data_IF_168029793650
#
_entry.id   IF_168029793650
#
_cell.length_a   1.000
_cell.length_b   1.000
_cell.length_c   1.000
_cell.angle_alpha   90.00
_cell.angle_beta   90.00
_cell.angle_gamma   90.00
#
_symmetry.space_group_name_H-M   'P 1'
#
loop_
_entity.id
_entity.type
_entity.pdbx_description
1 polymer ?
#
# COMPACT_ATOMS: atom_id res chain seq x y z
N UNK A 1 33.46 56.91 10.02
CA UNK A 1 32.50 55.93 9.65
C UNK A 1 32.96 55.42 8.30
N UNK A 2 33.26 54.02 8.71
CA UNK A 2 33.31 52.93 7.51
C UNK A 2 33.43 51.81 8.14
N UNK A 3 32.07 51.08 7.97
CA UNK A 3 31.98 49.28 8.31
C UNK A 3 32.65 48.58 7.53
N UNK A 4 33.14 47.96 8.13
CA UNK A 4 33.78 46.71 7.94
C UNK A 4 32.48 45.18 7.61
N UNK A 5 31.85 45.36 6.75
CA UNK A 5 31.01 43.97 6.75
C UNK A 5 31.88 42.90 6.30
N UNK A 6 32.19 41.73 6.82
CA UNK A 6 32.52 40.52 6.57
C UNK A 6 31.36 39.62 6.15
N UNK A 7 31.10 39.09 4.97
CA UNK A 7 30.17 38.25 4.03
C UNK A 7 30.71 36.84 4.47
N UNK A 8 30.39 36.00 5.62
CA UNK A 8 30.88 34.75 5.64
C UNK A 8 29.61 33.73 4.41
N UNK A 9 29.80 33.80 3.20
CA UNK A 9 29.03 32.84 2.55
C UNK A 9 28.41 31.34 2.95
N UNK A 10 27.21 31.04 3.56
CA UNK A 10 27.03 29.79 3.86
C UNK A 10 26.58 28.85 2.51
N UNK A 11 27.70 28.46 2.51
CA UNK A 11 27.15 27.39 1.46
C UNK A 11 26.14 26.16 2.08
N UNK A 12 25.59 26.55 1.60
CA UNK A 12 24.14 25.36 2.22
C UNK A 12 24.10 24.23 0.94
N UNK A 13 25.05 22.99 1.46
CA UNK A 13 25.17 22.13 0.06
C UNK A 13 23.67 21.25 0.00
N UNK A 14 22.54 21.61 -0.97
CA UNK A 14 21.63 20.87 -1.36
C UNK A 14 22.37 19.54 -1.98
N UNK A 15 22.62 18.57 -0.96
CA UNK A 15 23.17 17.34 -1.74
C UNK A 15 21.19 17.00 -2.27
N UNK A 16 20.90 17.58 -3.83
CA UNK A 16 20.09 16.94 -4.46
C UNK A 16 20.56 15.42 -4.71
N UNK A 17 20.47 14.83 -3.76
CA UNK A 17 20.18 12.99 -4.40
C UNK A 17 19.32 12.71 -5.53
N UNK A 18 19.83 12.81 -6.84
CA UNK A 18 19.16 12.54 -7.38
C UNK A 18 18.80 10.75 -7.69
N UNK A 19 17.55 10.47 -6.80
CA UNK A 19 16.83 9.14 -6.82
C UNK A 19 17.02 8.91 -8.08
N UNK A 20 18.40 8.25 -8.70
CA UNK A 20 18.27 7.32 -10.36
C UNK A 20 17.48 5.93 -9.95
N UNK A 21 17.33 5.53 -8.55
CA UNK A 21 16.41 4.13 -8.77
C UNK A 21 14.79 4.35 -8.34
N UNK A 22 14.30 4.04 -9.49
CA UNK A 22 12.84 3.97 -9.72
C UNK A 22 12.20 3.29 -7.86
N UNK A 23 12.95 2.24 -7.57
CA UNK A 23 12.80 1.58 -6.38
C UNK A 23 13.76 1.97 -5.52
N UNK A 24 12.78 2.39 -4.14
CA UNK A 24 13.55 2.88 -3.49
C UNK A 24 13.59 1.61 -2.01
N UNK A 25 14.58 0.63 -1.56
CA UNK A 25 13.89 -0.33 -0.18
C UNK A 25 14.69 0.51 0.58
N UNK A 26 14.04 0.52 1.66
CA UNK A 26 14.65 1.34 3.26
C UNK A 26 14.27 0.33 4.23
N UNK A 27 15.10 0.68 5.36
CA UNK A 27 15.26 -0.24 6.77
C UNK A 27 14.82 0.60 7.59
N UNK A 28 13.99 -0.01 8.77
CA UNK A 28 13.04 0.83 9.73
C UNK A 28 14.78 0.92 10.84
N UNK A 29 14.95 2.44 11.02
CA UNK A 29 15.64 2.68 12.13
C UNK A 29 15.54 2.19 13.39
N UNK A 30 14.13 2.06 13.76
CA UNK A 30 13.61 1.77 15.29
C UNK A 30 11.95 0.42 14.73
N UNK A 31 12.01 -0.17 15.53
CA UNK A 31 10.56 -0.35 15.76
C UNK A 31 9.78 0.44 16.75
N UNK A 32 8.31 0.76 16.23
CA UNK A 32 7.56 1.60 17.25
C UNK A 32 6.13 0.91 17.54
N UNK A 33 5.95 2.09 18.86
CA UNK A 33 4.73 1.45 19.58
C UNK A 33 3.92 1.97 18.38
N UNK A 34 2.43 1.09 18.27
CA UNK A 34 1.64 1.47 17.24
C UNK A 34 1.05 3.13 17.19
N UNK A 35 0.83 3.40 18.72
CA UNK A 35 0.32 5.12 18.68
C UNK A 35 1.75 6.39 18.09
N UNK A 36 2.66 6.04 18.47
CA UNK A 36 3.75 6.31 18.07
C UNK A 36 3.94 6.37 16.44
N UNK A 37 3.94 5.20 15.62
CA UNK A 37 3.66 5.06 14.53
C UNK A 37 2.36 5.71 13.47
N UNK A 38 1.80 5.25 14.35
CA UNK A 38 0.38 6.68 13.70
C UNK A 38 0.88 7.84 13.42
N UNK A 39 1.45 8.42 14.67
CA UNK A 39 1.48 9.91 14.82
C UNK A 39 2.58 10.18 13.88
N UNK A 40 4.20 9.62 13.52
CA UNK A 40 4.90 9.68 12.79
C UNK A 40 4.37 9.79 11.27
N UNK A 41 3.43 8.84 10.95
CA UNK A 41 2.99 8.86 9.47
C UNK A 41 1.79 10.17 9.35
N UNK A 42 1.13 10.07 10.47
CA UNK A 42 -0.01 11.34 10.31
C UNK A 42 0.58 12.66 10.22
N UNK A 43 1.72 12.74 10.73
CA UNK A 43 2.08 14.17 10.91
C UNK A 43 3.96 14.56 10.01
N UNK A 44 4.39 13.49 10.20
CA UNK A 44 5.48 13.40 8.91
C UNK A 44 5.48 13.08 7.52
N UNK A 45 4.93 11.51 7.87
CA UNK A 45 5.36 10.74 6.48
C UNK A 45 4.03 11.19 4.75
N UNK A 46 2.53 11.17 5.67
CA UNK A 46 1.91 11.22 4.50
C UNK A 46 0.71 11.99 5.79
N UNK A 47 1.33 13.92 5.83
CA UNK A 47 0.87 14.51 6.61
C UNK A 47 -0.66 15.18 6.40
N UNK A 48 -1.96 15.31 6.92
CA UNK A 48 -3.13 15.72 6.82
C UNK A 48 -3.57 17.02 5.54
N UNK A 49 -2.25 17.77 5.98
CA UNK A 49 -2.01 18.94 4.94
C UNK A 49 -1.70 18.60 3.25
N UNK A 50 -1.37 17.41 3.29
CA UNK A 50 -1.09 17.18 1.72
C UNK A 50 -2.51 16.08 1.50
N UNK A 51 -3.32 15.72 2.14
CA UNK A 51 -4.81 15.51 1.72
C UNK A 51 -4.99 15.76 0.50
N UNK A 52 -5.47 17.01 -0.06
CA UNK A 52 -5.31 17.31 -1.23
C UNK A 52 -4.31 17.20 -2.36
N UNK A 53 -3.39 17.16 -2.09
CA UNK A 53 -1.99 16.69 -3.16
C UNK A 53 -2.66 14.77 -3.36
N UNK A 54 -3.11 14.21 -2.32
CA UNK A 54 -3.60 12.57 -2.52
C UNK A 54 -4.60 12.60 -3.13
N UNK A 55 -6.10 13.43 -3.29
CA UNK A 55 -6.65 13.37 -3.36
C UNK A 55 -7.07 13.75 -5.34
N UNK A 56 -6.21 14.63 -4.92
CA UNK A 56 -5.74 15.02 -7.16
C UNK A 56 -5.13 13.73 -7.58
N UNK A 57 -4.41 13.37 -7.11
CA UNK A 57 -3.78 11.82 -7.50
C UNK A 57 -4.57 10.79 -7.50
N UNK A 58 -5.52 10.20 -6.59
CA UNK A 58 -6.26 9.79 -7.05
C UNK A 58 -7.29 9.88 -7.90
N UNK A 59 -7.90 11.11 -8.04
CA UNK A 59 -8.85 11.55 -9.42
C UNK A 59 -8.05 11.21 -10.87
N UNK A 60 -7.11 11.51 -10.56
CA UNK A 60 -6.03 11.21 -12.36
C UNK A 60 -5.92 9.60 -12.47
N UNK A 61 -5.45 8.42 -11.26
CA UNK A 61 -5.85 7.36 -11.25
C UNK A 61 -6.90 6.39 -11.63
N UNK A 62 -8.45 6.96 -11.56
CA UNK A 62 -9.04 6.79 -11.80
C UNK A 62 -9.42 7.59 -13.27
N UNK A 63 -8.82 8.40 -14.04
CA UNK A 63 -8.91 9.04 -15.03
C UNK A 63 -9.72 10.09 -15.16
N UNK A 64 -10.20 10.80 -14.30
CA UNK A 64 -11.25 12.00 -13.94
C UNK A 64 -9.89 13.37 -14.16
N UNK A 65 -11.07 14.18 -14.61
CA UNK A 65 -10.27 15.46 -15.13
C UNK A 65 -10.25 16.47 -13.94
N UNK A 66 -9.12 16.64 -13.71
CA UNK A 66 -8.75 17.64 -12.58
C UNK A 66 -9.47 18.98 -11.95
N UNK A 67 -9.99 19.58 -13.45
CA UNK A 67 -10.00 20.75 -13.15
C UNK A 67 -11.59 21.82 -13.44
N UNK A 68 -12.03 21.04 -12.33
CA UNK A 68 -13.37 21.63 -11.40
C UNK A 68 -13.38 21.12 -10.00
N UNK A 69 -13.12 20.20 -9.23
CA UNK A 69 -13.45 19.55 -7.95
C UNK A 69 -12.59 20.46 -6.70
N UNK A 70 -13.64 20.96 -6.08
CA UNK A 70 -13.15 21.87 -4.71
C UNK A 70 -13.53 20.53 -3.48
N UNK A 71 -12.53 21.16 -2.65
CA UNK A 71 -12.90 20.73 -1.06
C UNK A 71 -14.18 19.66 -0.71
N UNK A 72 -15.08 20.67 -1.37
CA UNK A 72 -16.52 20.34 -0.97
C UNK A 72 -17.07 19.68 -1.84
N UNK A 73 -16.31 19.50 -2.87
CA UNK A 73 -17.21 18.32 -3.82
C UNK A 73 -17.55 16.91 -3.37
N UNK A 74 -18.70 16.58 -3.58
CA UNK A 74 -18.95 14.90 -2.75
C UNK A 74 -18.36 13.88 -3.56
N UNK A 75 -18.06 13.53 -4.74
CA UNK A 75 -17.19 12.99 -5.36
C UNK A 75 -16.27 12.79 -4.55
N UNK A 76 -15.31 13.25 -4.20
CA UNK A 76 -13.82 13.12 -3.26
C UNK A 76 -14.21 12.31 -1.92
N UNK A 77 -15.83 12.06 -1.81
CA UNK A 77 -16.21 11.78 -0.04
C UNK A 77 -15.72 9.97 -0.95
N UNK A 78 -15.59 9.66 -2.42
CA UNK A 78 -15.73 8.51 -3.29
C UNK A 78 -14.61 7.69 -4.08
N UNK A 79 -13.65 9.04 -4.55
CA UNK A 79 -12.26 8.45 -5.01
C UNK A 79 -11.27 7.93 -4.17
N UNK A 80 -11.03 8.58 -2.67
CA UNK A 80 -9.99 7.81 -2.05
C UNK A 80 -10.60 8.26 -0.33
N UNK A 81 -10.20 6.98 0.17
CA UNK A 81 -10.37 6.13 1.34
C UNK A 81 -9.54 5.89 2.16
N UNK A 82 -9.03 6.55 3.18
CA UNK A 82 -7.72 6.18 3.89
C UNK A 82 -8.04 4.83 4.38
N UNK A 83 -8.37 3.82 4.63
CA UNK A 83 -8.07 2.82 5.67
C UNK A 83 -8.04 2.89 6.96
N UNK A 84 -8.39 3.14 8.31
CA UNK A 84 -8.11 2.79 9.28
C UNK A 84 -6.77 2.17 10.02
N UNK A 85 -6.20 2.81 10.79
CA UNK A 85 -5.10 1.64 11.40
C UNK A 85 -4.97 0.92 12.17
N UNK A 86 -6.53 1.30 12.79
CA UNK A 86 -6.97 -0.27 14.25
C UNK A 86 -7.68 -1.14 13.34
N UNK A 87 -8.23 -0.99 12.27
CA UNK A 87 -8.93 -2.06 10.92
C UNK A 87 -7.92 -2.72 10.35
N UNK A 88 -7.24 -2.45 9.54
CA UNK A 88 -6.26 -3.06 9.23
C UNK A 88 -5.14 -3.73 10.35
N UNK A 89 -4.71 -3.24 11.54
CA UNK A 89 -4.03 -3.73 12.67
C UNK A 89 -4.95 -5.19 13.14
N UNK A 90 -6.39 -4.86 13.40
CA UNK A 90 -7.49 -6.17 13.28
C UNK A 90 -7.33 -7.04 12.43
N UNK A 91 -7.01 -6.95 11.36
CA UNK A 91 -7.05 -7.75 10.06
C UNK A 91 -6.47 -8.38 9.64
N UNK A 92 -4.54 -7.63 9.71
CA UNK A 92 -3.64 -8.16 9.86
C UNK A 92 -3.15 -9.28 10.89
N UNK A 93 -3.10 -8.74 12.12
CA UNK A 93 -3.42 -9.64 13.48
C UNK A 93 -4.35 -11.11 13.34
N UNK A 94 -5.72 -10.96 13.23
CA UNK A 94 -6.17 -12.23 12.58
C UNK A 94 -5.48 -12.88 11.44
N UNK A 95 -5.13 -11.98 10.53
CA UNK A 95 -4.48 -13.12 9.07
C UNK A 95 -3.32 -13.91 9.58
N UNK A 96 -2.23 -13.78 10.42
CA UNK A 96 -1.17 -13.85 10.79
C UNK A 96 -1.49 -15.39 11.42
N UNK A 97 -2.99 -15.86 12.16
CA UNK A 97 -2.58 -17.70 12.30
C UNK A 97 -3.15 -18.16 10.70
N UNK A 98 -3.05 -17.90 10.18
CA UNK A 98 -2.92 -18.43 9.09
C UNK A 98 -1.80 -18.60 7.96
N UNK A 99 -0.73 -17.73 8.20
CA UNK A 99 -0.12 -18.07 7.71
C UNK A 99 1.01 -19.32 8.17
N UNK A 100 1.15 -20.11 6.93
CA UNK A 100 1.54 -21.23 7.18
C UNK A 100 3.43 -21.45 6.23
N UNK A 101 3.64 -20.58 5.73
CA UNK A 101 4.87 -21.02 5.47
C UNK A 101 5.44 -19.01 6.32
N UNK A 102 6.73 -19.16 6.11
CA UNK A 102 7.48 -17.98 6.05
C UNK A 102 9.03 -17.97 5.11
N UNK A 103 9.62 -17.27 4.60
CA UNK A 103 10.58 -16.88 4.23
C UNK A 103 11.93 -18.08 5.47
N UNK A 104 12.76 -18.66 4.55
CA UNK A 104 14.25 -18.84 5.05
C UNK A 104 14.56 -18.38 6.86
N UNK A 105 14.63 -17.05 6.45
CA UNK A 105 15.16 -15.90 7.59
C UNK A 105 13.60 -15.82 8.47
N UNK A 106 12.56 -16.18 8.56
CA UNK A 106 11.48 -16.24 9.40
C UNK A 106 10.74 -14.81 8.90
N UNK A 107 11.15 -14.31 7.67
CA UNK A 107 10.29 -13.11 7.54
C UNK A 107 8.96 -13.23 6.92
N UNK A 108 8.07 -11.78 7.09
CA UNK A 108 6.89 -11.46 6.91
C UNK A 108 6.47 -11.06 5.79
N UNK A 109 6.51 -11.43 4.35
CA UNK A 109 6.38 -10.46 3.07
C UNK A 109 4.56 -9.83 2.92
N UNK A 110 4.58 -8.62 3.93
CA UNK A 110 3.35 -7.87 3.81
C UNK A 110 3.22 -6.79 2.23
N UNK A 111 2.00 -7.10 1.71
CA UNK A 111 2.41 -6.46 0.10
C UNK A 111 0.96 -5.78 0.23
N UNK A 112 0.56 -4.22 0.61
CA UNK A 112 -0.25 -3.63 0.18
C UNK A 112 -0.61 -3.05 -1.43
N UNK A 113 -1.67 -3.67 -2.09
CA UNK A 113 -1.97 -3.64 -3.29
C UNK A 113 -3.17 -2.40 -3.70
N UNK A 114 -2.14 -1.25 -4.15
CA UNK A 114 -3.05 -0.34 -4.41
C UNK A 114 -2.88 0.49 -2.94
N UNK A 115 -1.73 1.15 -2.72
CA UNK A 115 -1.18 1.38 -1.44
C UNK A 115 -1.14 3.03 -1.63
N UNK A 116 -1.99 3.28 -2.76
CA UNK A 116 -1.60 4.81 -2.73
C UNK A 116 -0.17 6.15 -2.39
N UNK A 117 -0.24 6.86 -1.39
CA UNK A 117 0.81 7.66 -1.02
C UNK A 117 1.60 6.73 -0.22
N UNK A 118 0.90 5.17 0.47
CA UNK A 118 2.26 4.56 1.18
C UNK A 118 2.13 4.26 2.72
N UNK A 119 0.53 5.33 2.98
CA UNK A 119 0.51 5.20 4.42
C UNK A 119 0.63 3.83 5.44
N UNK A 120 -0.36 2.91 4.86
CA UNK A 120 0.13 1.61 5.68
C UNK A 120 1.10 0.85 5.85
N UNK A 121 1.67 0.97 4.16
CA UNK A 121 3.39 0.70 4.00
C UNK A 121 4.15 1.22 5.34
N UNK A 122 4.09 2.40 5.15
CA UNK A 122 4.76 2.78 6.17
C UNK A 122 4.98 2.53 7.99
N UNK A 123 3.57 2.52 8.10
CA UNK A 123 2.55 2.17 9.03
C UNK A 123 3.24 0.66 9.72
N UNK A 124 2.70 -0.38 8.72
CA UNK A 124 3.34 -1.44 9.19
C UNK A 124 4.23 -1.38 9.29
N UNK A 125 5.61 -1.30 8.27
CA UNK A 125 7.02 -1.31 8.60
C UNK A 125 7.81 -0.65 10.02
N UNK A 126 7.56 0.18 10.18
CA UNK A 126 7.46 1.01 11.63
C UNK A 126 6.80 0.51 13.04
N UNK A 127 6.12 -0.41 12.55
CA UNK A 127 5.01 -1.24 13.79
C UNK A 127 5.32 -2.81 14.19
N UNK A 128 5.97 -3.55 12.67
CA UNK A 128 6.58 -4.85 13.10
C UNK A 128 7.54 -5.00 12.63
N UNK A 129 8.26 -6.12 13.44
CA UNK A 129 9.52 -6.34 13.17
C UNK A 129 9.89 -7.72 12.30
N UNK A 130 10.89 -7.91 11.69
CA UNK A 130 11.56 -8.44 10.70
C UNK A 130 10.23 -9.11 9.62
N UNK A 131 9.66 -7.80 8.97
CA UNK A 131 8.55 -7.52 7.93
C UNK A 131 9.30 -6.81 6.52
N UNK A 132 9.31 -7.44 5.56
CA UNK A 132 9.39 -7.00 3.83
C UNK A 132 7.97 -6.44 3.91
N UNK A 133 7.95 -5.23 3.68
CA UNK A 133 6.42 -4.64 3.39
C UNK A 133 6.49 -3.59 1.86
N UNK A 134 5.71 -3.92 1.28
CA UNK A 134 5.41 -3.72 -0.14
C UNK A 134 5.01 -2.69 -0.64
N UNK A 135 4.69 -1.64 -1.22
CA UNK A 135 3.48 -0.72 -1.53
C UNK A 135 3.84 -1.16 -3.39
N UNK A 136 2.53 -1.31 -3.66
CA UNK A 136 2.02 -1.50 -5.53
C UNK A 136 1.30 -0.61 -5.89
N UNK A 137 1.68 0.47 -6.54
CA UNK A 137 0.81 1.31 -7.12
C UNK A 137 0.51 1.44 -8.07
N UNK A 138 -0.47 1.92 -8.72
CA UNK A 138 -0.19 2.26 -10.43
C UNK A 138 0.07 3.64 -10.45
N UNK A 139 -0.92 4.58 -9.89
CA UNK A 139 -0.77 5.80 -9.83
C UNK A 139 0.59 6.65 -9.89
N UNK A 140 1.29 7.02 -10.73
CA UNK A 140 2.83 7.72 -11.09
C UNK A 140 2.77 8.71 -9.45
N UNK A 141 1.72 9.63 -9.54
CA UNK A 141 1.73 10.86 -8.78
C UNK A 141 1.69 10.22 -7.29
N UNK A 142 0.84 8.94 -6.97
CA UNK A 142 0.48 8.63 -5.27
C UNK A 142 2.29 7.72 -5.47
N UNK A 143 2.73 7.53 -5.91
CA UNK A 143 4.30 6.68 -6.08
C UNK A 143 4.84 7.90 -5.86
N UNK A 144 5.12 8.76 -6.51
CA UNK A 144 5.87 10.05 -6.24
C UNK A 144 5.75 10.38 -4.83
N UNK A 145 4.96 11.00 -4.45
CA UNK A 145 4.15 11.01 -3.03
C UNK A 145 4.82 10.28 -1.83
N UNK A 146 5.02 8.68 -2.63
CA UNK A 146 5.36 7.88 -2.04
C UNK A 146 6.80 7.94 -1.28
N UNK A 147 7.58 8.10 -2.31
CA UNK A 147 8.92 8.05 -2.43
C UNK A 147 9.63 9.99 -1.73
N UNK A 148 8.78 10.94 -1.73
CA UNK A 148 9.11 12.17 -1.33
C UNK A 148 8.74 11.64 0.57
N UNK A 149 7.86 11.15 0.59
CA UNK A 149 7.48 10.38 2.21
C UNK A 149 9.05 9.93 2.71
N UNK A 150 9.46 8.64 1.89
CA UNK A 150 10.90 7.54 2.15
C UNK A 150 11.61 8.83 2.39
N UNK A 151 11.86 9.97 1.71
CA UNK A 151 12.98 11.35 1.73
C UNK A 151 13.31 12.17 3.07
N UNK A 152 11.57 12.37 3.36
CA UNK A 152 11.50 12.73 4.81
C UNK A 152 11.83 11.51 5.72
N UNK A 153 11.38 10.70 5.58
CA UNK A 153 11.37 9.36 6.64
C UNK A 153 12.91 8.94 6.99
N UNK A 154 14.00 9.17 5.53
CA UNK A 154 15.37 9.28 5.86
C UNK A 154 15.99 10.58 6.55
N UNK A 155 15.51 11.89 6.45
CA UNK A 155 16.04 12.99 6.59
C UNK A 155 15.76 13.14 7.54
N UNK A 156 14.27 12.62 8.40
CA UNK A 156 14.59 12.23 10.03
C UNK A 156 14.45 11.11 11.05
N UNK A 157 15.86 10.36 10.48
CA UNK A 157 16.05 9.30 11.03
C UNK A 157 15.04 8.37 11.18
N UNK A 158 13.95 8.17 10.38
CA UNK A 158 12.84 7.06 10.82
C UNK A 158 13.39 5.29 10.06
N UNK A 159 13.95 5.95 8.64
CA UNK A 159 14.78 5.09 7.72
C UNK A 159 15.67 5.07 7.25
N UNK A 160 16.47 4.11 7.58
CA UNK A 160 17.83 4.09 6.66
C UNK A 160 18.09 3.40 5.52
N UNK A 161 19.26 3.26 4.83
CA UNK A 161 19.81 2.53 3.94
C UNK A 161 19.75 1.08 4.19
N UNK A 162 19.33 0.01 3.63
CA UNK A 162 19.50 -1.36 3.63
C UNK A 162 20.82 -1.89 4.38
N UNK A 163 20.74 -2.06 5.53
CA UNK A 163 22.23 -2.69 5.89
C UNK A 163 22.55 -4.40 6.30
N UNK A 164 21.11 -5.11 5.57
CA UNK A 164 21.18 -6.48 5.84
C UNK A 164 21.18 -6.85 7.36
N UNK A 165 20.62 -5.78 8.33
CA UNK A 165 19.91 -6.76 9.47
C UNK A 165 18.88 -7.46 9.41
N UNK A 166 18.86 -8.38 9.87
CA UNK A 166 18.02 -10.03 9.54
C UNK A 166 16.53 -9.68 10.48
N UNK A 167 16.98 -8.68 11.76
CA UNK A 167 15.31 -8.26 12.51
C UNK A 167 14.86 -6.79 12.35
N UNK A 168 15.36 -6.34 11.38
CA UNK A 168 14.92 -5.30 11.40
C UNK A 168 13.86 -4.91 9.84
N UNK A 169 12.72 -4.56 10.01
CA UNK A 169 11.31 -4.81 8.91
C UNK A 169 12.34 -3.42 7.68
N UNK A 170 11.87 -3.99 6.69
CA UNK A 170 12.23 -3.23 5.13
C UNK A 170 10.86 -2.63 4.83
N UNK A 171 10.98 -1.45 4.11
CA UNK A 171 10.06 -0.87 3.18
C UNK A 171 10.63 -0.98 1.72
N UNK A 172 9.34 -1.03 0.55
CA UNK A 172 9.57 -0.33 -1.02
C UNK A 172 8.48 -0.28 -1.36
N UNK A 173 8.61 0.77 -2.40
CA UNK A 173 7.72 0.92 -3.22
C UNK A 173 7.86 0.61 -4.74
N UNK A 174 6.71 0.54 -5.24
CA UNK A 174 6.85 0.34 -6.70
C UNK A 174 5.56 0.50 -7.80
N UNK A 175 6.49 0.96 -8.79
CA UNK A 175 4.94 2.09 -9.38
C UNK A 175 4.57 0.94 -10.74
N UNK A 176 3.56 0.58 -10.73
CA UNK A 176 2.97 -0.14 -11.81
C UNK A 176 1.76 -1.26 -11.90
N UNK A 177 1.45 -2.32 -12.48
CA UNK A 177 0.07 -2.36 -12.67
C UNK A 177 0.59 -4.33 -12.08
N UNK A 178 -0.17 -4.92 -11.22
CA UNK A 178 -0.15 -6.19 -10.88
C UNK A 178 -1.00 -7.03 -11.65
N UNK A 179 -1.81 -6.70 -12.92
CA UNK A 179 -2.83 -7.60 -13.29
C UNK A 179 -1.51 -7.42 -14.68
N UNK A 180 -2.16 -8.35 -15.57
CA UNK A 180 -1.23 -9.44 -16.85
C UNK A 180 -1.51 -8.09 -17.87
N UNK A 181 -0.17 -8.39 -19.00
CA UNK A 181 -0.25 -7.57 -20.34
C UNK A 181 -1.65 -7.75 -21.14
N UNK A 182 -2.33 -8.88 -20.75
CA UNK A 182 -3.55 -8.85 -21.64
C UNK A 182 -4.61 -7.91 -21.12
N UNK A 183 -4.23 -7.14 -20.06
CA UNK A 183 -5.84 -6.38 -20.02
C UNK A 183 -5.77 -5.51 -20.16
N UNK A 184 -7.17 -4.48 -20.76
CA UNK A 184 -7.18 -3.27 -21.00
C UNK A 184 -6.80 -2.53 -20.73
N UNK A 185 -6.69 -1.93 -18.96
CA UNK A 185 -6.05 -1.19 -18.12
C UNK A 185 -4.58 -1.37 -18.04
N UNK A 186 -4.04 -2.59 -18.08
CA UNK A 186 -2.54 -2.28 -18.32
C UNK A 186 -1.82 -1.61 -19.45
N UNK A 187 -2.82 -1.62 -20.33
CA UNK A 187 -1.68 -0.67 -21.53
C UNK A 187 -1.52 0.82 -21.13
N UNK A 188 -2.37 1.15 -20.41
CA UNK A 188 -2.24 2.19 -19.99
C UNK A 188 -1.65 2.67 -18.95
N UNK A 189 -0.94 1.93 -18.35
CA UNK A 189 -0.90 1.70 -16.76
C UNK A 189 1.30 1.02 -16.63
N UNK A 190 1.34 0.67 -18.06
CA UNK A 190 2.54 0.03 -17.95
C UNK A 190 3.53 0.88 -17.53
N UNK A 191 4.79 -0.03 -16.73
CA UNK A 191 5.64 0.02 -16.03
C UNK A 191 6.80 -0.57 -16.49
N UNK A 192 7.88 -0.48 -16.39
CA UNK A 192 9.24 -1.37 -16.12
C UNK A 192 9.10 -1.97 -15.03
N UNK A 193 8.47 -1.78 -13.76
CA UNK A 193 8.36 -2.17 -12.63
C UNK A 193 7.47 -3.79 -12.70
N UNK A 194 7.00 -4.26 -13.62
CA UNK A 194 5.42 -4.76 -13.78
C UNK A 194 6.28 -6.24 -13.36
N UNK A 195 7.02 -6.81 -13.91
CA UNK A 195 8.32 -7.83 -13.74
C UNK A 195 7.95 -7.84 -12.28
N UNK A 196 8.86 -7.21 -11.47
CA UNK A 196 9.64 -7.17 -9.92
C UNK A 196 8.14 -7.16 -9.40
N UNK A 197 7.23 -6.50 -9.88
CA UNK A 197 6.02 -6.50 -8.78
C UNK A 197 5.38 -7.92 -8.82
N UNK A 198 5.26 -8.78 -10.42
CA UNK A 198 4.97 -9.86 -10.26
C UNK A 198 5.80 -10.53 -8.97
N UNK A 199 7.23 -11.18 -8.86
CA UNK A 199 8.15 -11.42 -8.29
C UNK A 199 7.56 -10.84 -6.86
N UNK A 200 7.33 -9.44 -6.55
CA UNK A 200 6.75 -9.31 -4.91
C UNK A 200 5.91 -10.30 -4.64
N UNK A 201 4.14 -9.83 -5.60
CA UNK A 201 3.78 -11.05 -5.34
C UNK A 201 3.70 -12.24 -5.31
N UNK A 202 4.64 -12.90 -5.99
CA UNK A 202 4.94 -14.53 -5.56
C UNK A 202 5.70 -14.67 -4.67
N UNK A 203 5.98 -14.19 -3.94
CA UNK A 203 6.34 -13.82 -2.66
C UNK A 203 5.80 -13.74 -1.22
N UNK A 204 4.28 -12.88 -1.52
CA UNK A 204 3.07 -12.77 -0.19
C UNK A 204 3.06 -13.91 0.24
N UNK A 205 3.19 -13.26 1.88
CA UNK A 205 2.52 -14.04 2.73
C UNK A 205 1.25 -13.37 3.08
N UNK A 206 1.41 -12.34 3.21
CA UNK A 206 -0.31 -11.74 3.62
C UNK A 206 -0.13 -10.40 2.20
N UNK A 207 -1.26 -10.80 1.63
CA UNK A 207 -1.57 -9.17 0.48
C UNK A 207 -2.79 -8.48 1.18
N UNK A 208 -2.78 -7.52 1.24
CA UNK A 208 -3.74 -6.51 1.73
C UNK A 208 -4.42 -6.29 0.60
N UNK A 209 -5.54 -5.38 0.59
CA UNK A 209 -6.26 -4.71 -0.62
C UNK A 209 -7.75 -4.26 -0.09
N UNK A 210 -7.57 -2.91 -0.24
CA UNK A 210 -8.28 -2.07 -0.14
C UNK A 210 -9.56 -1.96 -1.16
N UNK A 211 -10.16 -2.76 -1.19
CA UNK A 211 -10.83 -3.03 -2.10
C UNK A 211 -12.29 -2.66 -2.60
N UNK A 212 -12.42 -1.67 -1.58
CA UNK A 212 -14.25 -1.18 -1.25
C UNK A 212 -15.12 -0.71 -2.90
N UNK A 213 -13.86 -0.14 -3.38
CA UNK A 213 -13.76 0.66 -4.76
C UNK A 213 -13.83 -0.62 -6.18
N UNK A 214 -13.52 -1.41 -6.04
CA UNK A 214 -12.63 -2.50 -7.38
C UNK A 214 -13.63 -2.91 -8.15
N UNK A 215 -13.43 -3.63 -9.44
CA UNK A 215 -14.63 -3.88 -9.75
C UNK A 215 -14.97 -5.21 -9.36
N UNK A 216 -16.44 -5.22 -9.03
CA UNK A 216 -17.38 -6.46 -9.00
C UNK A 216 -17.50 -7.65 -10.67
N UNK A 217 -17.38 -8.75 -9.91
CA UNK A 217 -18.01 -9.68 -11.17
C UNK A 217 -19.36 -9.30 -11.85
N UNK A 218 -19.81 -9.37 -13.08
CA UNK A 218 -20.89 -8.54 -14.27
C UNK A 218 -21.74 -9.81 -13.65
N UNK A 219 -21.44 -11.02 -14.19
CA UNK A 219 -23.17 -11.68 -14.10
C UNK A 219 -23.44 -12.23 -12.48
N UNK A 220 -22.58 -12.23 -11.72
CA UNK A 220 -23.27 -12.37 -10.47
C UNK A 220 -22.10 -11.39 -9.57
N UNK A 221 -22.75 -10.77 -8.53
CA UNK A 221 -21.68 -9.68 -8.17
C UNK A 221 -21.67 -10.03 -6.86
N UNK A 222 -22.98 -11.03 -6.20
CA UNK A 222 -22.82 -11.29 -4.74
C UNK A 222 -23.08 -12.61 -4.73
N UNK A 223 -22.24 -13.55 -3.81
CA UNK A 223 -22.22 -14.44 -3.58
C UNK A 223 -23.16 -14.92 -2.10
N UNK A 224 -24.25 -15.67 -2.21
CA UNK A 224 -24.95 -15.87 -1.28
C UNK A 224 -24.21 -16.78 -0.10
N UNK A 225 -23.21 -17.52 -0.87
CA UNK A 225 -22.56 -18.40 0.16
C UNK A 225 -21.64 -17.44 1.21
N UNK A 226 -21.00 -16.83 0.20
CA UNK A 226 -19.71 -15.50 1.18
C UNK A 226 -20.62 -14.47 2.02
N UNK A 227 -21.70 -14.41 1.82
CA UNK A 227 -22.62 -13.29 2.28
C UNK A 227 -21.82 -11.95 1.96
N UNK A 228 -21.25 -11.66 0.70
CA UNK A 228 -20.25 -10.97 0.05
C UNK A 228 -20.31 -10.41 -1.61
N UNK A 229 -19.81 -9.26 -1.72
CA UNK A 229 -19.62 -9.12 -3.30
C UNK A 229 -18.66 -9.70 -3.86
N UNK A 230 -18.54 -9.88 -4.76
CA UNK A 230 -17.56 -10.61 -5.32
C UNK A 230 -16.50 -9.85 -6.06
N UNK A 231 -15.00 -9.60 -6.33
CA UNK A 231 -14.23 -9.35 -7.17
C UNK A 231 -14.34 -9.66 -8.36
N UNK A 232 -13.93 -8.47 -9.50
CA UNK A 232 -14.25 -9.33 -10.67
C UNK A 232 -13.00 -10.72 -10.98
N UNK A 233 -13.63 -11.67 -11.81
CA UNK A 233 -12.82 -12.49 -12.26
C UNK A 233 -11.06 -12.31 -12.50
N UNK A 234 -10.77 -11.28 -13.47
CA UNK A 234 -9.46 -10.31 -13.45
C UNK A 234 -8.21 -9.97 -12.42
N UNK A 235 -9.18 -9.69 -11.18
CA UNK A 235 -8.43 -9.72 -9.99
C UNK A 235 -8.17 -11.00 -9.12
N UNK A 236 -9.45 -11.65 -9.14
CA UNK A 236 -9.40 -13.13 -8.37
C UNK A 236 -8.35 -14.38 -8.91
N UNK A 237 -8.60 -14.34 -10.15
CA UNK A 237 -7.69 -14.81 -11.34
C UNK A 237 -6.23 -14.60 -11.30
N UNK A 238 -5.94 -13.45 -11.70
CA UNK A 238 -4.60 -13.07 -11.39
C UNK A 238 -4.06 -12.98 -10.20
N UNK A 239 -4.50 -12.42 -9.13
CA UNK A 239 -3.69 -12.68 -7.46
C UNK A 239 -3.83 -14.10 -7.57
N UNK A 240 -4.47 -15.19 -7.84
CA UNK A 240 -4.17 -16.49 -7.29
C UNK A 240 -3.10 -17.67 -8.56
N UNK A 241 -2.96 -16.74 -9.90
CA UNK A 241 -1.65 -17.14 -10.41
C UNK A 241 -0.73 -17.04 -10.04
N UNK A 242 -0.62 -15.54 -9.37
CA UNK A 242 0.95 -15.01 -9.10
C UNK A 242 1.33 -15.15 -7.55
N UNK A 243 0.39 -15.31 -6.47
CA UNK A 243 0.26 -15.54 -5.07
C UNK A 243 0.93 -17.12 -5.41
N UNK A 244 1.74 -17.46 -4.07
CA UNK A 244 2.10 -18.64 -3.81
C UNK A 244 0.94 -19.30 -3.00
N UNK A 245 0.82 -20.73 -3.40
CA UNK A 245 0.23 -21.55 -2.09
C UNK A 245 0.24 -21.08 -0.68
N UNK A 246 -1.00 -20.84 0.26
CA UNK A 246 -1.37 -20.42 1.35
C UNK A 246 -0.94 -18.88 1.33
N UNK A 247 -0.65 -18.51 0.49
CA UNK A 247 -1.12 -17.02 0.92
C UNK A 247 -2.22 -16.22 1.02
N UNK A 248 -2.65 -15.31 2.23
CA UNK A 248 -3.23 -14.82 3.13
C UNK A 248 -3.59 -13.72 2.48
N UNK A 249 -4.52 -13.25 1.91
CA UNK A 249 -5.48 -12.03 1.48
C UNK A 249 -5.90 -11.77 2.31
N UNK A 250 -6.19 -10.36 2.41
CA UNK A 250 -7.31 -9.52 3.37
C UNK A 250 -7.76 -8.26 2.06
N UNK A 251 -9.27 -8.65 1.91
CA UNK A 251 -9.73 -7.33 0.94
C UNK A 251 -10.71 -7.00 2.12
N UNK A 252 -11.28 -5.83 1.53
CA UNK A 252 -12.55 -4.92 2.02
C UNK A 252 -13.42 -4.93 0.93
N UNK A 253 -14.95 -5.11 1.96
CA UNK A 253 -16.23 -4.45 1.50
C UNK A 253 -16.60 -5.94 0.04
N UNK A 254 -15.22 -6.30 -0.50
CA UNK A 254 -15.70 -7.34 -1.93
C UNK A 254 -14.70 -8.70 -1.50
N UNK A 255 -15.32 -9.88 -1.08
CA UNK A 255 -14.31 -11.13 -0.94
C UNK A 255 -13.51 -11.75 -2.60
N UNK A 256 -12.33 -12.06 -2.37
CA UNK A 256 -12.04 -12.93 -3.70
C UNK A 256 -12.96 -14.16 -3.99
N UNK A 257 -13.11 -14.71 -5.61
CA UNK A 257 -13.68 -15.52 -5.78
C UNK A 257 -13.13 -17.29 -5.47
N UNK A 258 -14.17 -17.83 -5.06
CA UNK A 258 -13.84 -19.60 -4.51
C UNK A 258 -13.48 -20.11 -6.25
N UNK A 259 -13.93 -19.72 -7.27
CA UNK A 259 -13.23 -20.50 -8.11
C UNK A 259 -12.27 -20.11 -8.68
N UNK A 260 -11.32 -19.55 -8.18
CA UNK A 260 -10.04 -19.54 -8.58
C UNK A 260 -8.98 -19.81 -7.11
N UNK A 261 -9.36 -20.73 -6.65
CA UNK A 261 -9.10 -21.25 -5.10
C UNK A 261 -8.86 -20.75 -3.98
N UNK A 262 -9.69 -19.69 -3.88
CA UNK A 262 -9.49 -18.47 -2.61
C UNK A 262 -10.61 -18.99 -1.62
N UNK A 263 -10.29 -19.59 -0.25
CA UNK A 263 -10.72 -19.93 0.82
C UNK A 263 -11.28 -19.01 1.29
N UNK A 264 -12.36 -18.31 1.80
CA UNK A 264 -12.89 -17.31 2.55
C UNK A 264 -12.45 -18.12 4.26
N UNK A 265 -11.50 -17.50 4.97
CA UNK A 265 -11.31 -18.29 6.19
C UNK A 265 -11.36 -17.24 7.99
N UNK A 266 -11.86 -16.67 7.37
CA UNK A 266 -12.29 -15.14 8.77
C UNK A 266 -13.07 -13.89 7.67
N UNK A 267 -13.94 -13.68 8.46
CA UNK A 267 -14.14 -12.02 8.49
C UNK A 267 -14.41 -11.44 9.62
N UNK A 268 -14.64 -9.96 9.41
CA UNK A 268 -14.37 -8.87 10.73
C UNK A 268 -15.27 -7.96 10.31
N UNK A 269 -16.16 -7.51 10.63
CA UNK A 269 -16.48 -5.78 10.41
C UNK A 269 -16.05 -5.23 11.43
N UNK A 270 -15.10 -3.86 10.79
CA UNK A 270 -14.29 -2.81 10.97
C UNK A 270 -14.77 -1.71 10.77
N UNK A 271 -14.09 -0.74 11.82
CA UNK A 271 -14.54 1.10 11.48
C UNK A 271 -13.60 1.11 10.52
N UNK A 272 -14.72 1.88 9.54
CA UNK A 272 -14.05 2.98 8.38
C UNK A 272 -15.05 4.02 8.23
N UNK A 273 -14.56 4.84 8.75
CA UNK A 273 -15.40 6.03 8.77
C UNK A 273 -15.83 6.50 7.26
N UNK A 274 -14.61 6.23 6.32
CA UNK A 274 -15.16 6.74 4.91
C UNK A 274 -16.36 5.96 4.51
N UNK A 275 -16.85 4.97 4.87
CA UNK A 275 -17.41 4.02 4.67
C UNK A 275 -18.59 3.68 5.45
N UNK A 276 -19.00 4.36 6.27
CA UNK A 276 -19.58 3.93 7.66
C UNK A 276 -19.56 2.53 8.30
N UNK A 277 -18.35 2.12 8.07
CA UNK A 277 -17.99 0.36 8.46
C UNK A 277 -17.29 -0.46 7.30
N UNK A 278 -16.66 -1.14 7.31
CA UNK A 278 -15.93 -2.17 6.42
C UNK A 278 -16.12 -2.92 6.55
N UNK A 279 -16.21 -4.58 5.83
CA UNK A 279 -16.06 -6.07 5.96
C UNK A 279 -15.12 -6.17 5.56
N UNK A 280 -13.64 -6.57 6.46
CA UNK A 280 -12.63 -7.08 6.32
C UNK A 280 -12.85 -8.86 5.71
N UNK A 281 -12.58 -9.57 4.93
CA UNK A 281 -12.78 -10.61 4.42
C UNK A 281 -11.07 -11.01 4.35
N UNK A 282 -11.24 -12.01 4.76
CA UNK A 282 -9.63 -12.64 4.77
C UNK A 282 -9.60 -14.43 4.46
N UNK A 283 -8.98 -14.59 3.04
CA UNK A 283 -8.51 -15.73 2.61
C UNK A 283 -7.65 -16.31 2.29
N UNK A 284 -7.44 -17.87 2.14
CA UNK A 284 -6.07 -17.96 1.75
C UNK A 284 -6.14 -19.10 0.73
N UNK A 285 -5.08 -19.10 -0.16
CA UNK A 285 -5.16 -19.42 -1.59
C UNK A 285 -5.23 -20.92 -1.47
N UNK A 286 -5.57 -21.59 -2.07
CA UNK A 286 -5.66 -23.24 -1.84
C UNK A 286 -5.70 -23.86 -3.19
N UNK A 287 -4.88 -23.75 -3.78
CA UNK A 287 -4.29 -24.27 -5.00
C UNK A 287 -3.87 -25.86 -5.55
#
# INVERSE_FOLDING_TARGET
MLFCASSKALLIGSAFLVVQSRSLSLIASKSLSRDEARHVVDHALCPIHQERERNLAALEAYGGVPASITNDDPRTEYTYGEFPYNSVDLLVDRSQKYVTRRDDDGRTNFVDLGSGSGRLVFYQCLTRRNWETHGIEISQQFHDLALGSCAVGQAEGFFGPDTGQPDASRLAFHNGNALGVEDEFFAHTRSEDNERIQRVLSTAHILFAYSSVWETERTQPFSQDLQAMILSSKWSERLAEVCPQGCVAITTDRALSPDFGWKLVDRADVENPSLFGSTGFISVLEK
#
